data_IF_858069994300
#
_entry.id   IF_858069994300
#
_cell.length_a   1.000
_cell.length_b   1.000
_cell.length_c   1.000
_cell.angle_alpha   90.00
_cell.angle_beta   90.00
_cell.angle_gamma   90.00
#
_symmetry.space_group_name_H-M   'P 1'
#
loop_
_entity.id
_entity.type
_entity.pdbx_description
1 polymer ?
#
# COMPACT_ATOMS: atom_id res chain seq x y z
N UNK A 1 7.83 -20.55 -4.65
CA UNK A 1 7.72 -19.89 -3.56
C UNK A 1 8.83 -18.22 -3.41
N UNK A 2 8.06 -17.11 -3.68
CA UNK A 2 8.68 -16.22 -4.49
C UNK A 2 9.53 -15.61 -2.81
N UNK A 3 10.89 -15.90 -2.74
CA UNK A 3 11.74 -14.88 -1.85
C UNK A 3 11.70 -13.31 -1.96
N UNK A 4 10.61 -13.21 -0.62
CA UNK A 4 10.39 -11.58 0.06
C UNK A 4 11.91 -11.23 -0.54
N UNK A 5 12.18 -10.24 -1.40
CA UNK A 5 13.63 -9.19 -1.06
C UNK A 5 13.26 -8.23 -0.02
N UNK A 6 13.82 -8.47 1.24
CA UNK A 6 13.65 -7.23 2.16
C UNK A 6 13.73 -5.99 1.14
N UNK A 7 12.63 -5.28 1.23
CA UNK A 7 12.67 -3.41 1.04
C UNK A 7 13.61 -3.01 2.33
N UNK A 8 15.18 -2.72 1.87
CA UNK A 8 15.73 -1.71 2.95
C UNK A 8 15.94 -0.70 2.59
N UNK A 9 16.78 0.09 3.26
CA UNK A 9 17.29 1.42 2.76
C UNK A 9 17.81 1.76 1.75
N UNK A 10 18.90 0.60 1.21
CA UNK A 10 19.52 0.97 0.37
C UNK A 10 19.06 0.56 -1.18
N UNK A 11 17.82 -0.16 -1.44
CA UNK A 11 17.02 -0.25 -2.22
C UNK A 11 16.91 1.15 -2.45
N UNK A 12 15.68 1.51 -1.84
CA UNK A 12 15.03 2.64 -1.96
C UNK A 12 16.29 4.17 -2.24
N UNK A 13 17.22 3.75 -1.64
CA UNK A 13 17.70 5.04 -1.91
C UNK A 13 18.77 4.76 -3.91
N UNK A 14 18.50 3.63 -4.01
CA UNK A 14 19.45 2.96 -5.03
C UNK A 14 18.18 4.02 -6.20
N UNK A 15 16.63 3.39 -6.01
CA UNK A 15 15.72 3.71 -6.83
C UNK A 15 15.49 5.22 -6.43
N UNK A 16 15.75 5.78 -5.95
CA UNK A 16 16.29 7.79 -5.58
C UNK A 16 17.02 8.02 -6.35
N UNK A 17 17.88 7.49 -6.72
CA UNK A 17 19.25 7.84 -7.77
C UNK A 17 18.65 7.60 -9.29
N UNK A 18 17.84 6.67 -9.06
CA UNK A 18 17.52 6.10 -10.50
C UNK A 18 16.15 6.65 -11.02
N UNK A 19 15.55 7.40 -10.77
CA UNK A 19 14.02 7.79 -10.79
C UNK A 19 13.80 9.69 -10.35
N UNK A 20 12.91 10.15 -10.75
CA UNK A 20 12.57 11.58 -10.23
C UNK A 20 12.02 11.52 -9.68
N UNK A 21 11.88 10.19 -8.35
CA UNK A 21 10.57 10.03 -7.42
C UNK A 21 11.93 10.42 -6.22
N UNK A 22 11.11 11.16 -4.81
CA UNK A 22 11.49 11.15 -3.66
C UNK A 22 11.36 9.57 -2.61
N UNK A 23 12.47 9.50 -1.92
CA UNK A 23 11.74 8.07 -0.93
C UNK A 23 10.79 7.65 -0.48
N UNK A 24 10.35 9.41 0.07
CA UNK A 24 8.83 9.13 0.30
C UNK A 24 8.04 8.46 -0.53
N UNK A 25 7.67 9.33 -1.42
CA UNK A 25 6.55 8.80 -2.46
C UNK A 25 6.77 7.58 -2.63
N UNK A 26 8.45 7.18 -3.21
CA UNK A 26 8.59 5.26 -3.39
C UNK A 26 8.28 4.70 -2.51
N UNK A 27 8.40 4.84 -1.11
CA UNK A 27 8.22 4.34 0.31
C UNK A 27 6.66 3.99 0.00
N UNK A 28 5.69 5.16 -0.47
CA UNK A 28 4.37 5.10 0.24
C UNK A 28 3.85 4.42 -1.03
N UNK A 29 4.34 4.36 -2.49
CA UNK A 29 4.12 3.12 -3.03
C UNK A 29 4.77 2.06 -3.56
N UNK A 30 5.40 1.60 -2.99
CA UNK A 30 6.03 0.26 -2.11
C UNK A 30 4.48 -0.18 -1.47
N UNK A 31 4.28 0.10 -0.42
CA UNK A 31 3.06 -0.10 0.28
C UNK A 31 1.80 0.20 -0.06
N UNK A 32 1.63 1.15 -0.89
CA UNK A 32 0.23 0.81 -1.63
C UNK A 32 0.40 -0.77 -2.62
N UNK A 33 1.43 -1.01 -3.26
CA UNK A 33 1.50 -2.37 -3.88
C UNK A 33 1.78 -3.61 -2.85
N UNK A 34 1.86 -3.05 -1.35
CA UNK A 34 1.63 -4.47 -1.09
C UNK A 34 0.00 -4.46 -0.34
N UNK A 35 -0.51 -3.01 -0.10
CA UNK A 35 -1.94 -3.47 0.35
C UNK A 35 -2.85 -4.01 -0.90
N UNK A 36 -2.52 -3.40 -2.00
CA UNK A 36 -3.06 -4.11 -3.70
C UNK A 36 -2.69 -5.87 -3.68
N UNK A 37 -1.70 -6.30 -3.16
CA UNK A 37 -1.56 -7.62 -2.91
C UNK A 37 -2.41 -8.36 -1.77
N UNK A 38 -2.53 -7.77 -0.59
CA UNK A 38 -3.39 -8.48 0.47
C UNK A 38 -4.87 -8.34 -0.30
N UNK A 39 -5.48 -7.28 -0.93
CA UNK A 39 -6.76 -7.08 -1.79
C UNK A 39 -6.90 -8.23 -3.01
N UNK A 40 -5.68 -8.44 -3.47
CA UNK A 40 -5.77 -8.89 -4.97
C UNK A 40 -6.99 -10.61 -4.85
N UNK A 41 -7.53 -11.15 -3.43
CA UNK A 41 -8.00 -12.58 -3.90
C UNK A 41 -9.89 -12.02 -3.30
N UNK A 42 -10.04 -10.72 -3.09
CA UNK A 42 -11.19 -10.55 -2.49
C UNK A 42 -11.44 -10.53 -3.81
N UNK A 43 -13.31 -11.20 -3.65
CA UNK A 43 -13.87 -11.37 -4.93
C UNK A 43 -14.93 -9.71 -4.80
N UNK A 44 -15.03 -9.17 -5.62
CA UNK A 44 -15.98 -8.33 -5.48
C UNK A 44 -15.71 -7.24 -5.39
N UNK A 45 -14.31 -6.54 -5.11
CA UNK A 45 -13.26 -5.46 -4.99
C UNK A 45 -12.17 -5.16 -6.43
N UNK A 46 -12.56 -3.67 -6.76
CA UNK A 46 -11.74 -3.77 -8.28
C UNK A 46 -11.14 -2.44 -8.08
N UNK A 47 -9.75 -2.79 -8.28
CA UNK A 47 -9.10 -1.46 -8.39
C UNK A 47 -8.95 0.12 -9.19
N UNK A 48 -9.25 0.95 -9.13
CA UNK A 48 -9.53 2.03 -10.25
C UNK A 48 -8.69 3.67 -9.97
N UNK A 49 -9.32 4.51 -11.03
CA UNK A 49 -8.98 5.30 -10.51
C UNK A 49 -7.38 6.10 -10.99
N UNK A 50 -7.03 7.39 -10.67
CA UNK A 50 -5.88 7.76 -11.48
C UNK A 50 -4.62 6.92 -10.88
N UNK A 51 -4.82 6.66 -9.87
CA UNK A 51 -3.27 5.79 -9.25
C UNK A 51 -2.81 4.23 -10.11
N UNK A 52 -4.39 3.74 -10.37
CA UNK A 52 -4.43 2.47 -11.48
C UNK A 52 -4.33 2.68 -12.69
N UNK A 53 -4.36 3.58 -13.05
CA UNK A 53 -3.91 4.08 -14.65
C UNK A 53 -2.28 4.41 -14.73
N UNK A 54 -1.59 5.03 -12.96
CA UNK A 54 -0.45 4.93 -13.33
C UNK A 54 0.67 3.52 -13.30
N UNK A 55 -0.07 2.66 -12.60
CA UNK A 55 0.85 1.70 -11.97
C UNK A 55 0.34 0.68 -13.20
N UNK A 56 -0.83 0.44 -13.88
CA UNK A 56 -0.99 -0.60 -15.16
C UNK A 56 -0.21 0.08 -16.17
N UNK A 57 -0.85 1.06 -16.97
CA UNK A 57 -0.74 1.58 -18.19
C UNK A 57 0.34 2.90 -18.47
N UNK A 58 0.70 3.63 -17.66
CA UNK A 58 1.40 5.06 -17.93
C UNK A 58 2.68 4.56 -17.31
N UNK A 59 3.20 3.61 -16.78
CA UNK A 59 4.73 3.31 -16.26
C UNK A 59 5.27 3.94 -15.56
N UNK A 60 4.36 4.48 -14.36
CA UNK A 60 4.56 4.96 -12.96
C UNK A 60 4.89 6.59 -13.61
N UNK A 61 4.83 7.17 -14.03
CA UNK A 61 4.89 8.57 -15.02
C UNK A 61 4.74 9.55 -13.83
N UNK A 62 3.83 9.55 -13.08
CA UNK A 62 3.95 10.28 -11.70
C UNK A 62 3.36 8.65 -10.43
N UNK A 63 4.27 9.39 -9.33
CA UNK A 63 3.19 8.21 -8.26
C UNK A 63 2.42 9.13 -7.31
N UNK A 64 1.45 8.43 -6.99
CA UNK A 64 -0.15 9.01 -6.31
C UNK A 64 0.14 7.98 -5.10
N UNK A 65 -0.55 8.30 -3.95
CA UNK A 65 -0.44 7.79 -2.89
C UNK A 65 -2.34 7.59 -2.46
N UNK A 66 -2.87 7.97 -3.20
CA UNK A 66 -4.70 7.26 -3.15
C UNK A 66 -4.44 6.40 -3.60
N UNK A 67 -5.31 5.28 -2.78
CA UNK A 67 -5.90 4.19 -3.89
C UNK A 67 -7.84 4.04 -3.83
N UNK A 68 -7.69 4.08 -5.09
CA UNK A 68 -9.67 4.03 -5.57
C UNK A 68 -9.93 2.34 -5.58
N UNK A 69 -10.99 2.03 -4.86
CA UNK A 69 -11.26 0.70 -5.02
C UNK A 69 -13.23 0.82 -5.30
N UNK A 70 -13.57 0.10 -6.43
CA UNK A 70 -15.25 -0.27 -6.61
C UNK A 70 -15.80 -1.59 -5.60
N UNK A 71 -16.52 -1.65 -5.36
CA UNK A 71 -17.41 -2.92 -4.70
C UNK A 71 -18.24 -3.12 -5.54
N UNK A 72 -18.04 -4.42 -5.92
CA UNK A 72 -19.61 -5.12 -6.52
C UNK A 72 -21.07 -4.71 -5.61
N UNK A 73 -20.58 -5.18 -3.88
CA UNK A 73 -21.52 -5.30 -3.05
C UNK A 73 -21.61 -4.01 -2.40
N UNK A 74 -22.25 -3.87 -1.22
CA UNK A 74 -21.97 -2.82 -0.23
C UNK A 74 -21.14 -3.22 0.75
N UNK A 75 -19.90 -2.07 0.77
CA UNK A 75 -18.80 -2.08 1.70
C UNK A 75 -18.53 -2.43 2.96
N UNK A 76 -20.12 -2.51 4.05
CA UNK A 76 -20.33 -3.09 5.12
C UNK A 76 -20.47 -4.94 5.09
N UNK A 77 -20.00 -5.33 3.80
CA UNK A 77 -20.73 -6.79 3.67
C UNK A 77 -18.79 -7.25 3.28
N UNK A 78 -17.96 -6.30 2.88
CA UNK A 78 -16.77 -7.00 2.70
C UNK A 78 -15.41 -5.98 3.90
N UNK A 79 -15.82 -4.98 4.56
CA UNK A 79 -14.74 -4.32 5.53
C UNK A 79 -14.37 -5.28 6.81
N UNK A 80 -14.87 -6.09 7.04
CA UNK A 80 -14.44 -7.31 7.82
C UNK A 80 -13.36 -7.82 7.24
N UNK A 81 -13.51 -8.44 5.74
CA UNK A 81 -12.86 -9.46 5.26
C UNK A 81 -11.19 -8.54 4.75
N UNK A 82 -11.75 -7.01 4.17
CA UNK A 82 -10.39 -6.19 3.87
C UNK A 82 -9.92 -5.97 4.83
N UNK A 83 -10.10 -5.93 6.06
CA UNK A 83 -10.00 -5.40 7.52
C UNK A 83 -8.59 -6.80 7.86
N UNK A 84 -9.22 -8.21 7.66
CA UNK A 84 -8.68 -9.01 7.72
C UNK A 84 -7.27 -9.28 7.14
N UNK A 85 -7.79 -9.34 5.88
CA UNK A 85 -6.63 -9.52 4.72
C UNK A 85 -5.63 -8.22 5.37
N UNK A 86 -5.53 -7.06 5.46
CA UNK A 86 -4.87 -6.11 5.57
C UNK A 86 -4.06 -6.30 6.70
N UNK A 87 -4.55 -6.35 7.83
CA UNK A 87 -3.64 -6.89 9.21
C UNK A 87 -3.01 -8.11 9.23
N UNK A 88 -3.86 -9.32 8.48
CA UNK A 88 -3.21 -10.70 8.65
C UNK A 88 -1.94 -11.05 7.68
N UNK A 89 -1.94 -9.78 6.48
CA UNK A 89 -0.31 -9.73 5.63
C UNK A 89 0.56 -9.78 6.91
N UNK A 90 1.11 -10.89 6.79
CA UNK A 90 2.66 -10.44 7.38
C UNK A 90 3.61 -9.43 7.36
N UNK A 91 3.51 -8.84 6.61
CA UNK A 91 4.03 -7.71 6.21
C UNK A 91 3.76 -6.19 6.40
N UNK A 92 2.23 -5.91 7.26
CA UNK A 92 1.46 -5.04 7.74
C UNK A 92 2.09 -4.78 8.69
N UNK A 93 2.36 -5.60 9.67
CA UNK A 93 2.99 -5.97 11.14
C UNK A 93 4.26 -5.35 11.30
N UNK A 94 4.95 -5.20 10.56
CA UNK A 94 6.00 -4.11 10.55
C UNK A 94 6.19 -2.85 10.31
N UNK A 95 4.37 -2.37 10.31
CA UNK A 95 4.50 -1.18 9.83
C UNK A 95 4.31 -0.67 10.99
N UNK A 96 3.98 -1.52 12.58
CA UNK A 96 3.81 -1.20 13.56
C UNK A 96 5.29 -0.48 14.14
N UNK A 97 6.41 -1.58 13.66
CA UNK A 97 7.59 -1.84 13.90
C UNK A 97 8.39 -0.37 13.32
N UNK A 98 8.24 -0.05 12.31
CA UNK A 98 9.20 0.87 11.33
C UNK A 98 8.10 2.34 11.28
N UNK A 99 7.63 2.06 11.95
CA UNK A 99 6.54 3.68 12.09
C UNK A 99 6.83 4.24 13.42
N UNK A 100 7.32 3.69 14.51
CA UNK A 100 7.18 3.66 16.00
C UNK A 100 8.82 4.58 15.40
N UNK A 101 9.58 4.61 14.76
CA UNK A 101 11.15 4.90 14.67
C UNK A 101 10.70 6.57 14.42
N UNK A 102 10.02 7.05 13.80
CA UNK A 102 9.87 8.55 13.82
C UNK A 102 8.84 9.46 12.76
N UNK A 103 7.81 8.80 12.44
CA UNK A 103 6.82 9.79 11.22
C UNK A 103 5.70 9.75 11.76
N UNK A 104 5.08 11.29 12.88
CA UNK A 104 3.91 11.12 13.64
C UNK A 104 3.11 11.22 12.89
N UNK A 105 3.24 12.06 11.34
CA UNK A 105 1.71 11.90 10.37
C UNK A 105 1.03 10.44 10.39
N UNK A 106 2.09 9.28 9.66
CA UNK A 106 1.81 8.54 9.44
C UNK A 106 0.95 7.63 10.23
N UNK A 107 1.11 7.88 11.27
CA UNK A 107 0.61 6.68 12.92
C UNK A 107 -0.92 7.22 12.85
N UNK A 108 -1.40 8.44 12.47
CA UNK A 108 -3.12 8.95 12.13
C UNK A 108 -3.45 8.13 11.38
N UNK A 109 -3.00 7.66 10.47
CA UNK A 109 -3.98 7.80 9.25
C UNK A 109 -3.85 6.02 9.19
N UNK A 110 -3.21 5.04 10.36
CA UNK A 110 -3.25 3.57 10.45
C UNK A 110 -4.11 3.79 11.99
N UNK A 111 -4.00 4.76 12.49
CA UNK A 111 -5.05 4.52 13.55
C UNK A 111 -6.69 4.79 13.17
N UNK A 112 -6.69 5.65 12.26
CA UNK A 112 -8.01 5.69 11.76
C UNK A 112 -8.73 4.47 11.29
N UNK A 113 -7.76 3.37 10.45
CA UNK A 113 -8.22 2.10 10.36
C UNK A 113 -8.18 1.10 11.16
N UNK A 114 -7.65 1.64 12.54
CA UNK A 114 -7.53 0.61 13.38
C UNK A 114 -8.58 0.90 14.99
N UNK A 115 -9.55 1.80 14.56
CA UNK A 115 -10.44 2.21 15.34
C UNK A 115 -12.07 2.49 14.80
N UNK A 116 -11.90 1.92 13.60
CA UNK A 116 -13.46 1.96 12.90
C UNK A 116 -13.47 -0.08 12.59
#
# INVERSE_FOLDING_TARGET
>A
MVQEEKVDKQFIADLVGRTSFNETLLSKDYYITRILYALKDIKGIYFKGGTALQKIFLDHSRLSEDIDFTLQTDVKKKEEEITYRINSSSNLHALHISLADGSPHLIQILNGLLFL
#
